data_IF_546501530778
#
_entry.id   IF_546501530778
#
_cell.length_a   1.000
_cell.length_b   1.000
_cell.length_c   1.000
_cell.angle_alpha   90.00
_cell.angle_beta   90.00
_cell.angle_gamma   90.00
#
_symmetry.space_group_name_H-M   'P 1'
#
loop_
_entity.id
_entity.type
_entity.pdbx_description
1 polymer ?
#
# COMPACT_ATOMS: atom_id res chain seq x y z
N UNK A 1 -15.47 -22.67 -1.07
CA UNK A 1 -14.46 -22.94 -2.37
C UNK A 1 -13.73 -24.53 -2.27
N UNK A 2 -13.11 -24.00 -1.27
CA UNK A 2 -11.48 -24.93 -0.46
C UNK A 2 -11.90 -26.44 -0.14
N UNK A 3 -13.14 -26.25 0.77
CA UNK A 3 -13.67 -27.35 1.33
C UNK A 3 -14.44 -28.13 0.18
N UNK A 4 -15.06 -27.56 -0.74
CA UNK A 4 -15.46 -28.42 -2.07
C UNK A 4 -14.09 -29.21 -2.87
N UNK A 5 -13.62 -28.27 -2.78
CA UNK A 5 -12.26 -29.02 -3.73
C UNK A 5 -11.76 -30.08 -2.82
N UNK A 6 -11.46 -30.43 -1.59
CA UNK A 6 -10.90 -30.70 -0.79
C UNK A 6 -12.06 -32.31 -0.92
N UNK A 7 -13.22 -31.91 -0.61
CA UNK A 7 -14.11 -33.24 -0.76
C UNK A 7 -13.88 -33.95 -2.14
N UNK A 8 -13.87 -33.43 -3.19
CA UNK A 8 -13.37 -33.93 -4.47
C UNK A 8 -11.88 -35.07 -4.42
N UNK A 9 -11.41 -35.11 -3.74
CA UNK A 9 -10.10 -35.95 -3.03
C UNK A 9 -10.40 -36.92 -1.84
N UNK A 10 -10.84 -36.55 -1.06
CA UNK A 10 -11.24 -37.01 0.08
C UNK A 10 -12.79 -37.89 0.30
N UNK A 11 -13.49 -37.57 -0.45
CA UNK A 11 -14.93 -37.93 -0.63
C UNK A 11 -16.13 -37.16 0.83
N UNK A 12 -15.55 -36.68 1.62
CA UNK A 12 -15.72 -35.95 2.82
C UNK A 12 -16.04 -34.24 3.06
N UNK A 13 -17.32 -33.87 3.37
CA UNK A 13 -17.64 -32.91 4.10
C UNK A 13 -16.61 -32.49 5.04
N UNK A 14 -16.84 -30.66 5.37
CA UNK A 14 -15.78 -30.10 6.39
C UNK A 14 -16.87 -29.25 7.18
N UNK A 15 -16.99 -28.99 8.33
CA UNK A 15 -17.32 -27.61 8.98
C UNK A 15 -16.27 -26.63 8.78
N UNK A 16 -16.69 -25.68 8.42
CA UNK A 16 -16.56 -24.44 8.20
C UNK A 16 -17.01 -23.44 9.56
N UNK A 17 -15.72 -23.09 10.40
CA UNK A 17 -16.18 -22.09 11.25
C UNK A 17 -15.62 -21.04 10.28
N UNK A 18 -16.01 -19.51 10.96
CA UNK A 18 -15.76 -18.12 10.47
C UNK A 18 -16.85 -16.92 11.76
N UNK A 19 -15.79 -16.08 11.88
CA UNK A 19 -16.27 -14.87 12.53
C UNK A 19 -15.92 -13.56 11.62
N UNK A 20 -16.90 -12.36 11.74
CA UNK A 20 -16.52 -11.16 11.70
C UNK A 20 -15.49 -10.36 12.10
N UNK A 21 -15.01 -10.29 12.98
CA UNK A 21 -13.44 -10.44 14.16
C UNK A 21 -12.79 -10.87 13.45
N UNK A 22 -12.49 -12.16 13.05
CA UNK A 22 -11.21 -12.75 12.06
C UNK A 22 -11.39 -12.11 10.75
N UNK A 23 -12.20 -12.23 10.00
CA UNK A 23 -12.68 -11.23 8.77
C UNK A 23 -11.71 -10.05 8.34
N UNK A 24 -11.94 -8.92 9.30
CA UNK A 24 -11.52 -7.90 9.54
C UNK A 24 -10.17 -7.70 10.60
N UNK A 25 -9.49 -8.90 11.24
CA UNK A 25 -8.46 -8.81 11.41
C UNK A 25 -7.37 -8.84 10.19
N UNK A 26 -8.22 -9.99 8.84
CA UNK A 26 -7.36 -10.56 8.31
C UNK A 26 -7.09 -9.49 7.13
N UNK A 27 -8.42 -8.63 6.98
CA UNK A 27 -8.39 -7.43 6.37
C UNK A 27 -7.04 -6.15 6.98
N UNK A 28 -6.80 -6.48 8.01
CA UNK A 28 -5.89 -5.26 8.68
C UNK A 28 -4.32 -5.42 7.87
N UNK A 29 -4.20 -6.31 7.21
CA UNK A 29 -2.88 -6.79 6.12
C UNK A 29 -1.85 -6.10 6.62
N UNK A 30 -0.87 -5.04 5.99
CA UNK A 30 -0.01 -4.66 6.50
C UNK A 30 0.12 -3.42 7.78
N UNK A 31 -1.07 -3.23 8.07
CA UNK A 31 -1.52 -2.39 9.12
C UNK A 31 -1.03 -3.36 10.75
N UNK A 32 -1.43 -4.79 10.26
CA UNK A 32 -1.32 -5.62 11.62
C UNK A 32 0.48 -5.99 11.47
N UNK A 33 1.10 -5.62 10.27
CA UNK A 33 2.40 -6.48 10.29
C UNK A 33 2.98 -5.16 10.91
N UNK A 34 2.98 -3.52 10.70
CA UNK A 34 3.26 -2.64 11.45
C UNK A 34 3.48 -2.64 13.31
N UNK A 35 2.14 -3.17 13.78
CA UNK A 35 2.36 -3.08 15.14
C UNK A 35 3.10 -4.33 15.70
N UNK A 36 2.71 -5.93 14.64
CA UNK A 36 3.31 -6.87 15.08
C UNK A 36 4.68 -7.14 15.11
N UNK A 37 5.85 -5.94 14.24
CA UNK A 37 7.11 -6.16 13.67
C UNK A 37 8.04 -4.81 14.47
N UNK A 38 7.00 -3.59 14.34
CA UNK A 38 7.77 -2.79 14.72
C UNK A 38 7.19 -2.14 16.23
N UNK A 39 6.09 -2.56 16.65
CA UNK A 39 5.21 -1.88 17.62
C UNK A 39 4.50 -0.80 17.32
N UNK A 40 4.30 -0.57 16.25
CA UNK A 40 3.99 0.74 15.77
C UNK A 40 2.41 0.57 15.12
N UNK A 41 1.83 1.47 16.53
CA UNK A 41 0.30 1.53 16.30
C UNK A 41 -0.36 2.72 15.15
N UNK A 42 -0.48 2.13 14.19
CA UNK A 42 -0.97 3.09 13.16
C UNK A 42 -1.72 4.19 12.79
N UNK A 43 -1.69 5.16 12.86
CA UNK A 43 -2.61 6.07 12.76
C UNK A 43 -3.54 6.21 10.97
N UNK A 44 -4.47 6.94 11.38
CA UNK A 44 -5.57 7.53 10.09
C UNK A 44 -4.18 7.84 9.38
N UNK A 45 -3.95 7.70 8.07
CA UNK A 45 -3.41 8.54 6.78
C UNK A 45 -3.82 8.76 6.10
N UNK A 46 -5.07 9.15 5.89
CA UNK A 46 -6.37 9.09 5.08
C UNK A 46 -6.17 8.52 4.08
N UNK A 47 -6.26 9.54 2.50
CA UNK A 47 -5.81 8.90 1.45
C UNK A 47 -4.32 8.43 1.02
N UNK A 48 -3.24 8.61 1.72
CA UNK A 48 -2.30 8.80 1.79
C UNK A 48 -1.32 7.12 1.83
N UNK A 49 -0.37 6.50 1.13
CA UNK A 49 0.17 5.65 1.53
C UNK A 49 1.38 5.73 2.57
N UNK A 50 1.15 5.65 3.93
CA UNK A 50 2.09 6.23 5.38
C UNK A 50 3.72 5.60 4.75
N UNK A 51 3.86 4.89 3.77
CA UNK A 51 5.26 4.37 3.66
C UNK A 51 5.91 4.74 2.31
N UNK A 52 4.99 4.76 1.12
CA UNK A 52 5.68 4.55 -0.23
C UNK A 52 5.27 6.14 -0.93
N UNK A 53 6.14 7.01 -0.99
CA UNK A 53 5.81 8.45 -1.36
C UNK A 53 6.56 8.31 -2.80
N UNK A 54 5.42 8.79 -3.91
CA UNK A 54 4.17 9.49 -3.48
C UNK A 54 3.56 8.10 -4.23
N UNK A 55 2.28 8.24 -2.91
CA UNK A 55 1.61 7.24 -3.45
C UNK A 55 0.33 7.63 -2.67
N UNK A 56 -1.18 8.12 -3.55
CA UNK A 56 -2.06 8.73 -2.51
C UNK A 56 -3.13 9.42 -3.29
N UNK A 57 -4.17 9.93 -2.88
CA UNK A 57 -5.03 11.12 -3.96
C UNK A 57 -4.27 12.51 -4.08
N UNK A 58 -3.94 12.54 -5.37
CA UNK A 58 -3.86 14.31 -5.77
C UNK A 58 -4.98 14.78 -6.85
N UNK A 59 -4.80 16.27 -6.88
CA UNK A 59 -6.10 16.53 -7.36
C UNK A 59 -5.44 17.15 -8.85
N UNK A 60 -5.94 16.89 -9.75
CA UNK A 60 -5.93 17.61 -11.22
C UNK A 60 -6.69 18.51 -11.69
N UNK A 61 -6.74 18.92 -12.82
CA UNK A 61 -7.90 20.45 -13.35
C UNK A 61 -9.32 19.98 -13.09
N UNK A 62 -10.07 18.67 -12.81
CA UNK A 62 -11.01 18.40 -13.35
C UNK A 62 -11.57 17.04 -12.32
N UNK A 63 -11.11 16.76 -11.27
CA UNK A 63 -11.20 15.36 -10.01
C UNK A 63 -10.17 15.61 -9.49
N UNK A 64 -9.63 14.21 -9.40
CA UNK A 64 -9.22 13.54 -8.97
C UNK A 64 -8.41 12.03 -9.27
N UNK A 65 -6.98 12.26 -9.09
CA UNK A 65 -6.08 10.57 -9.18
C UNK A 65 -6.12 9.86 -7.95
N UNK A 66 -5.74 8.48 -7.97
CA UNK A 66 -4.71 8.37 -7.56
C UNK A 66 -3.52 7.93 -8.14
N UNK A 67 -2.53 8.37 -7.14
CA UNK A 67 -1.05 8.21 -8.09
C UNK A 67 -0.24 6.31 -7.05
N UNK A 68 0.05 5.82 -7.74
CA UNK A 68 1.20 4.71 -6.83
C UNK A 68 2.42 4.44 -7.56
N UNK A 69 3.13 5.61 -6.73
CA UNK A 69 4.68 5.65 -7.52
C UNK A 69 5.60 4.92 -6.60
N UNK A 70 5.82 3.95 -6.63
CA UNK A 70 6.10 2.97 -5.24
C UNK A 70 7.57 2.90 -6.00
N UNK A 71 8.92 3.32 -4.95
CA UNK A 71 10.32 3.19 -5.44
C UNK A 71 10.98 3.50 -6.81
N UNK A 72 11.77 3.58 -6.46
CA UNK A 72 12.76 4.07 -7.81
C UNK A 72 12.57 4.03 -9.22
N UNK A 73 12.48 3.07 -9.55
CA UNK A 73 12.31 2.31 -10.50
C UNK A 73 10.98 3.47 -11.25
N UNK A 74 9.82 3.42 -10.63
CA UNK A 74 8.37 3.87 -11.36
C UNK A 74 9.08 5.72 -10.85
N UNK A 75 9.61 6.30 -9.68
CA UNK A 75 9.77 7.05 -9.66
C UNK A 75 10.17 7.84 -10.72
N UNK A 76 11.51 7.27 -10.99
CA UNK A 76 12.17 7.87 -12.36
C UNK A 76 11.50 7.96 -13.84
N UNK A 77 10.75 6.93 -13.98
CA UNK A 77 9.62 6.55 -14.77
C UNK A 77 8.76 7.81 -14.72
N UNK A 78 7.76 8.16 -13.33
CA UNK A 78 7.25 9.02 -13.69
C UNK A 78 7.52 10.28 -13.84
N UNK A 79 8.72 10.50 -13.27
CA UNK A 79 9.60 12.25 -13.51
C UNK A 79 9.78 12.51 -14.95
N UNK A 80 10.11 11.60 -16.00
CA UNK A 80 10.18 11.46 -17.36
C UNK A 80 8.91 11.61 -18.01
N UNK A 81 7.59 11.29 -17.49
CA UNK A 81 6.60 11.22 -17.97
C UNK A 81 6.18 12.87 -17.57
N UNK A 82 5.89 12.84 -16.51
CA UNK A 82 5.63 14.38 -16.13
C UNK A 82 6.27 15.79 -16.94
N UNK A 83 7.26 15.07 -17.39
CA UNK A 83 8.47 16.42 -17.62
C UNK A 83 9.00 17.40 -16.14
N UNK A 84 9.54 16.73 -15.36
CA UNK A 84 9.83 16.73 -13.82
C UNK A 84 11.44 16.01 -13.82
N UNK A 85 12.12 15.92 -14.64
CA UNK A 85 13.37 15.38 -14.39
C UNK A 85 14.29 16.37 -13.44
N UNK A 86 14.01 17.94 -12.87
CA UNK A 86 14.21 18.83 -12.22
C UNK A 86 14.23 18.12 -10.74
N UNK A 87 12.49 16.86 -10.62
CA UNK A 87 12.36 16.37 -9.28
C UNK A 87 12.98 15.16 -9.63
N UNK A 88 13.45 14.56 -10.42
CA UNK A 88 13.89 12.80 -10.63
C UNK A 88 15.34 13.21 -10.19
N UNK A 89 16.19 14.46 -10.45
CA UNK A 89 17.73 14.43 -10.46
C UNK A 89 17.89 15.77 -8.81
N UNK A 90 16.76 16.27 -8.09
CA UNK A 90 16.94 16.70 -6.70
C UNK A 90 17.18 15.61 -6.00
N UNK A 91 18.71 16.28 -4.58
CA UNK A 91 18.89 15.96 -4.10
C UNK A 91 17.72 15.06 -2.60
N UNK A 92 17.02 16.11 -2.44
CA UNK A 92 15.80 15.78 -1.41
C UNK A 92 15.03 14.15 -2.25
N UNK A 93 14.96 14.18 -3.50
CA UNK A 93 13.82 12.92 -4.15
C UNK A 93 14.62 11.94 -4.48
N UNK A 94 15.70 11.91 -4.25
CA UNK A 94 17.22 10.78 -4.85
C UNK A 94 16.47 9.32 -4.49
N UNK A 95 16.27 9.02 -3.47
CA UNK A 95 15.76 7.98 -2.81
C UNK A 95 14.06 8.16 -1.94
N UNK A 96 13.49 6.59 -1.62
CA UNK A 96 12.46 6.77 -0.96
C UNK A 96 12.27 7.23 0.25
N UNK A 97 13.27 7.22 1.09
CA UNK A 97 13.21 7.77 2.31
C UNK A 97 13.49 9.06 2.22
N UNK A 98 14.54 9.29 1.20
CA UNK A 98 14.49 10.88 1.45
C UNK A 98 13.12 11.31 1.15
N UNK A 99 12.36 11.05 -0.15
CA UNK A 99 11.03 11.15 -0.21
C UNK A 99 9.76 11.48 0.82
N UNK A 100 10.30 10.31 1.62
CA UNK A 100 9.10 10.16 2.55
C UNK A 100 9.60 11.51 3.53
N UNK A 101 10.98 11.63 4.06
CA UNK A 101 11.23 13.26 5.07
C UNK A 101 10.51 14.05 5.12
N UNK A 102 9.84 13.94 3.00
CA UNK A 102 9.82 15.77 3.15
C UNK A 102 7.98 15.71 3.03
N UNK A 103 7.58 14.74 2.63
CA UNK A 103 5.93 14.39 3.08
C UNK A 103 5.80 14.83 4.42
N UNK A 104 6.15 14.09 5.27
CA UNK A 104 6.33 14.35 7.10
C UNK A 104 6.84 15.59 7.54
N UNK A 105 7.05 16.63 6.51
CA UNK A 105 6.39 18.20 7.02
C UNK A 105 5.57 18.82 6.86
#
# INVERSE_FOLDING_TARGET
MIALLEREVSGKGQWIDTSLLQAQLFMLDFQAARWLVDGDVPQQAGNNHPTSIPTGVFRTKDGYINLGVAGQVIWKRFCDLVGREDLRDHPDYSDAEARSKIEMR
#
